data_IF_658298351493
#
_entry.id   IF_658298351493
#
_cell.length_a   1.000
_cell.length_b   1.000
_cell.length_c   1.000
_cell.angle_alpha   90.00
_cell.angle_beta   90.00
_cell.angle_gamma   90.00
#
_symmetry.space_group_name_H-M   'P 1'
#
loop_
_entity.id
_entity.type
_entity.pdbx_description
1 polymer ?
#
# COMPACT_ATOMS: atom_id res chain seq x y z
N UNK A 1 6.60 -26.01 -15.86
CA UNK A 1 5.62 -25.26 -15.21
C UNK A 1 6.27 -24.66 -14.30
N UNK A 2 6.71 -23.37 -14.43
CA UNK A 2 7.40 -22.53 -13.24
C UNK A 2 6.60 -22.02 -12.55
N UNK A 3 7.50 -22.84 -11.00
CA UNK A 3 7.03 -22.41 -10.29
C UNK A 3 7.18 -21.13 -9.79
N UNK A 4 6.20 -19.97 -10.09
CA UNK A 4 6.23 -18.67 -9.65
C UNK A 4 6.75 -18.51 -8.15
N UNK A 5 7.83 -18.02 -7.82
CA UNK A 5 8.11 -17.90 -6.09
C UNK A 5 7.16 -17.06 -6.14
N UNK A 6 6.63 -17.10 -4.56
CA UNK A 6 5.75 -16.06 -3.94
C UNK A 6 6.65 -14.78 -3.91
N UNK A 7 6.35 -13.49 -4.12
CA UNK A 7 7.16 -12.45 -4.27
C UNK A 7 7.10 -11.84 -2.63
N UNK A 8 8.10 -12.12 -1.94
CA UNK A 8 8.18 -12.09 -0.59
C UNK A 8 9.16 -11.14 -0.75
N UNK A 9 9.70 -10.18 -0.59
CA UNK A 9 10.69 -9.13 -0.96
C UNK A 9 10.71 -9.33 1.34
N UNK A 10 12.37 -9.01 1.43
CA UNK A 10 12.99 -8.55 2.75
C UNK A 10 12.31 -6.91 2.89
N UNK A 11 12.24 -6.37 4.03
CA UNK A 11 12.03 -4.77 3.98
C UNK A 11 13.21 -3.67 3.76
N UNK A 12 14.11 -4.32 3.59
CA UNK A 12 16.06 -4.06 2.57
C UNK A 12 15.50 -3.85 1.48
N UNK A 13 14.70 -4.53 0.80
CA UNK A 13 13.94 -5.00 -0.70
C UNK A 13 13.22 -3.69 -1.26
N UNK A 14 12.06 -3.96 -0.19
CA UNK A 14 10.85 -3.10 0.12
C UNK A 14 11.97 -1.65 -0.04
N UNK A 15 12.87 -1.17 0.62
CA UNK A 15 13.33 0.30 0.63
C UNK A 15 13.59 0.35 -0.48
N UNK A 16 14.56 -0.45 -0.77
CA UNK A 16 15.52 -0.28 -2.35
C UNK A 16 14.31 0.34 -3.39
N UNK A 17 13.41 -0.45 -3.37
CA UNK A 17 11.91 0.00 -4.45
C UNK A 17 11.23 1.44 -4.03
N UNK A 18 11.37 1.69 -2.62
CA UNK A 18 10.74 3.26 -2.81
C UNK A 18 11.79 3.88 -2.71
N UNK A 19 13.37 3.77 -2.90
CA UNK A 19 14.32 4.80 -3.25
C UNK A 19 14.74 5.17 -4.69
N UNK A 20 14.42 3.89 -5.72
CA UNK A 20 14.27 3.68 -7.24
C UNK A 20 13.26 3.92 -7.25
N UNK A 21 11.64 4.01 -6.45
CA UNK A 21 10.51 4.87 -7.00
C UNK A 21 10.57 6.26 -6.84
N UNK A 22 11.65 7.11 -5.68
CA UNK A 22 11.29 8.32 -5.45
C UNK A 22 12.52 9.20 -6.62
N UNK A 23 13.84 8.17 -7.32
CA UNK A 23 14.11 8.71 -8.37
C UNK A 23 13.83 8.75 -9.39
N UNK A 24 12.75 8.27 -9.63
CA UNK A 24 11.87 7.92 -11.00
C UNK A 24 12.54 6.75 -11.64
N UNK A 25 13.43 5.78 -10.90
CA UNK A 25 13.83 4.52 -11.49
C UNK A 25 12.92 3.46 -12.06
N UNK A 26 13.97 2.26 -12.75
CA UNK A 26 12.85 1.08 -13.19
C UNK A 26 13.42 0.87 -11.24
N UNK A 27 11.92 -0.20 -11.55
CA UNK A 27 12.25 -1.05 -10.27
C UNK A 27 12.56 -2.24 -10.00
N UNK A 28 12.38 -2.88 -11.32
CA UNK A 28 13.06 -4.04 -11.32
C UNK A 28 12.27 -5.19 -10.12
N UNK A 29 11.03 -5.31 -10.16
CA UNK A 29 9.85 -6.43 -8.82
C UNK A 29 9.06 -6.98 -9.61
N UNK A 30 9.54 -6.89 -11.09
CA UNK A 30 8.33 -8.10 -11.89
C UNK A 30 7.36 -7.67 -11.91
N UNK A 31 6.75 -6.81 -11.77
CA UNK A 31 5.33 -6.07 -12.02
C UNK A 31 4.72 -6.19 -10.76
N UNK A 32 5.15 -6.63 -9.73
CA UNK A 32 4.40 -6.73 -8.24
C UNK A 32 4.02 -5.97 -7.64
N UNK A 33 4.71 -4.61 -8.25
CA UNK A 33 4.60 -3.45 -6.86
C UNK A 33 3.70 -2.43 -8.00
N UNK A 34 2.41 -2.21 -7.63
CA UNK A 34 1.75 -1.02 -8.56
C UNK A 34 2.02 0.53 -7.75
N UNK A 35 2.04 1.31 -9.04
CA UNK A 35 1.85 2.96 -8.42
C UNK A 35 0.23 3.13 -7.95
N UNK A 36 -0.12 3.25 -7.11
CA UNK A 36 -2.07 3.87 -6.91
C UNK A 36 -2.06 4.70 -5.94
N UNK A 37 -2.81 5.79 -5.61
CA UNK A 37 -3.16 6.21 -5.11
C UNK A 37 -4.33 5.62 -3.89
N UNK A 38 -3.58 5.03 -2.97
CA UNK A 38 -4.16 4.50 -2.02
C UNK A 38 -5.26 5.47 -1.07
N UNK A 39 -5.10 6.19 -0.85
CA UNK A 39 -6.08 7.42 -0.01
C UNK A 39 -7.26 7.85 -0.57
N UNK A 40 -7.40 7.71 -2.22
CA UNK A 40 -8.66 8.63 -2.76
C UNK A 40 -9.77 7.32 -3.14
N UNK A 41 -10.07 6.09 -2.19
CA UNK A 41 -10.76 5.40 -2.27
C UNK A 41 -10.82 4.05 -1.08
N UNK A 42 -11.68 3.03 -1.04
CA UNK A 42 -11.64 2.66 -0.16
C UNK A 42 -11.05 1.18 -0.03
N UNK A 43 -10.16 0.61 1.12
CA UNK A 43 -9.31 -0.06 1.20
C UNK A 43 -9.51 -1.51 0.73
N UNK A 44 -10.91 -2.32 0.24
CA UNK A 44 -11.19 -3.06 -0.71
C UNK A 44 -11.03 -3.24 -1.87
N UNK A 45 -11.67 -1.49 -2.35
CA UNK A 45 -11.30 -1.24 -3.82
C UNK A 45 -10.01 -1.09 -4.37
N UNK A 46 -8.69 -0.67 -3.11
CA UNK A 46 -7.41 -0.66 -3.00
C UNK A 46 -7.04 -2.35 -3.37
N UNK A 47 -7.66 -3.30 -2.98
CA UNK A 47 -7.10 -4.36 -3.02
C UNK A 47 -7.44 -5.17 -4.31
N UNK A 48 -8.35 -4.40 -5.37
CA UNK A 48 -8.45 -4.91 -6.45
C UNK A 48 -6.99 -4.40 -7.66
N UNK A 49 -6.15 -3.26 -7.32
CA UNK A 49 -5.17 -2.60 -8.03
C UNK A 49 -3.85 -3.26 -8.13
N UNK A 50 -3.48 -3.94 -6.67
CA UNK A 50 -2.33 -4.64 -7.00
C UNK A 50 -2.20 -6.00 -7.15
N UNK A 51 -0.70 -6.80 -7.65
CA UNK A 51 -0.79 -7.99 -7.89
C UNK A 51 -1.16 -9.08 -6.28
N UNK A 52 -1.75 -9.98 -6.44
CA UNK A 52 -1.86 -11.32 -5.56
C UNK A 52 -0.77 -11.92 -5.32
N UNK A 53 0.01 -11.35 -3.95
CA UNK A 53 1.09 -11.98 -3.18
C UNK A 53 0.81 -12.99 -2.41
N UNK A 54 1.28 -13.46 -1.42
CA UNK A 54 1.19 -14.99 -0.60
C UNK A 54 0.11 -15.58 -1.23
N UNK A 55 -0.06 -16.67 -0.14
CA UNK A 55 -1.70 -17.64 -0.50
C UNK A 55 -2.77 -17.23 -0.49
N UNK A 56 -3.37 -18.91 -0.93
CA UNK A 56 -4.89 -18.02 -1.23
C UNK A 56 -5.55 -17.48 -0.38
N UNK A 57 -5.47 -17.70 1.21
CA UNK A 57 -6.01 -17.42 2.23
C UNK A 57 -5.57 -16.00 2.85
N UNK A 58 -4.01 -15.62 3.11
CA UNK A 58 -3.38 -14.92 3.17
C UNK A 58 -2.27 -13.96 2.34
N UNK A 59 -3.48 -13.52 1.56
CA UNK A 59 -3.05 -12.60 0.52
C UNK A 59 -2.58 -11.26 0.98
N UNK A 60 -1.64 -10.64 -0.16
CA UNK A 60 -1.17 -9.13 0.76
C UNK A 60 -0.78 -8.77 -0.95
N UNK A 61 -0.52 -7.24 -1.26
CA UNK A 61 -0.21 -6.61 -2.23
C UNK A 61 0.75 -5.54 -1.70
N UNK A 62 1.58 -5.05 -2.66
CA UNK A 62 2.62 -4.11 -2.85
C UNK A 62 1.95 -2.97 -3.49
N UNK A 63 1.58 -1.77 -2.91
CA UNK A 63 1.48 -0.57 -3.21
C UNK A 63 2.30 0.88 -3.55
N UNK A 64 2.75 1.17 -4.15
CA UNK A 64 3.82 2.83 -3.99
C UNK A 64 2.50 3.64 -4.46
N UNK A 65 2.41 4.99 -3.37
CA UNK A 65 1.94 5.97 -3.96
C UNK A 65 2.91 7.08 -3.68
N UNK A 66 2.45 8.04 -4.51
CA UNK A 66 3.32 9.57 -4.23
C UNK A 66 2.94 10.02 -2.61
N UNK A 67 3.96 10.81 -2.41
CA UNK A 67 3.96 11.60 -0.99
C UNK A 67 2.90 12.71 -1.61
N UNK A 68 2.02 13.27 -1.19
CA UNK A 68 1.03 14.30 -1.48
C UNK A 68 2.07 15.18 -0.21
N UNK A 69 2.24 16.34 -1.15
CA UNK A 69 2.90 18.01 -0.84
C UNK A 69 2.53 17.76 0.92
N UNK A 70 4.00 17.36 1.66
CA UNK A 70 3.65 18.00 3.06
C UNK A 70 2.61 18.93 3.65
N UNK A 71 1.65 18.79 4.16
CA UNK A 71 1.10 19.39 5.24
C UNK A 71 1.78 19.72 6.56
N UNK A 72 2.32 20.86 7.20
CA UNK A 72 2.56 20.96 8.42
C UNK A 72 1.98 20.58 9.20
N UNK A 73 2.85 19.72 10.20
CA UNK A 73 2.78 18.60 11.21
C UNK A 73 2.28 17.31 11.70
N UNK A 74 2.44 16.71 12.54
CA UNK A 74 2.74 15.33 12.70
C UNK A 74 1.19 14.59 11.80
N UNK A 75 1.18 14.05 11.54
CA UNK A 75 -0.34 13.36 10.83
C UNK A 75 -0.30 12.07 11.31
N UNK A 76 -1.39 12.34 12.42
CA UNK A 76 -1.96 10.64 12.91
C UNK A 76 -2.99 10.51 12.40
N UNK A 77 -3.51 10.88 11.08
CA UNK A 77 -4.35 10.59 10.92
C UNK A 77 -4.73 10.48 8.80
N UNK A 78 -5.18 9.74 8.42
CA UNK A 78 -5.66 10.06 6.82
C UNK A 78 -6.70 9.41 6.22
N UNK A 79 -7.51 10.88 6.06
CA UNK A 79 -9.05 10.34 5.43
C UNK A 79 -8.64 9.54 4.06
N UNK A 80 -9.61 8.47 4.13
CA UNK A 80 -9.63 7.44 3.13
C UNK A 80 -11.03 7.32 1.81
N UNK A 81 -11.35 7.53 1.11
CA UNK A 81 -12.62 7.69 0.23
C UNK A 81 -12.75 9.22 0.44
N UNK A 82 -13.81 9.54 -0.52
CA UNK A 82 -14.36 10.60 -0.42
C UNK A 82 -15.00 11.08 1.17
N UNK A 83 -14.19 11.05 1.78
CA UNK A 83 -14.72 11.13 3.44
C UNK A 83 -15.03 9.97 3.97
N UNK A 84 -15.12 8.89 3.55
CA UNK A 84 -15.61 7.56 4.06
C UNK A 84 -15.11 7.22 5.24
N UNK A 85 -14.14 7.16 5.50
CA UNK A 85 -13.10 6.52 6.44
C UNK A 85 -11.53 7.30 6.95
N UNK A 86 -11.02 6.60 7.98
CA UNK A 86 -9.67 7.43 8.14
C UNK A 86 -8.51 5.75 8.06
N UNK A 87 -7.53 6.01 8.09
CA UNK A 87 -6.12 5.12 8.20
C UNK A 87 -5.49 5.83 9.47
N UNK A 88 -5.46 5.47 10.40
CA UNK A 88 -4.81 5.89 11.82
C UNK A 88 -3.27 5.23 11.74
N UNK A 89 -2.74 5.92 12.57
CA UNK A 89 -1.35 5.50 12.67
C UNK A 89 -1.20 4.90 14.13
N UNK A 90 -0.78 3.16 14.14
CA UNK A 90 -0.77 2.44 15.71
C UNK A 90 0.19 2.58 16.13
N UNK A 91 0.67 2.76 17.94
CA UNK A 91 1.77 3.32 18.33
C UNK A 91 2.75 2.68 17.76
N UNK A 92 3.24 1.72 17.47
CA UNK A 92 4.51 0.43 16.56
C UNK A 92 4.72 1.08 15.12
N UNK A 93 4.13 1.61 14.87
CA UNK A 93 4.42 2.29 13.16
C UNK A 93 3.29 1.92 12.22
N UNK A 94 2.61 0.69 12.67
CA UNK A 94 1.68 -0.29 11.75
C UNK A 94 0.70 1.06 11.45
N UNK A 95 -0.25 0.86 10.49
CA UNK A 95 -1.39 1.75 10.00
C UNK A 95 -2.43 1.04 9.55
N UNK A 96 -3.75 1.11 10.99
CA UNK A 96 -4.81 -0.07 10.83
C UNK A 96 -6.21 1.07 10.05
N UNK A 97 -6.94 0.48 9.29
CA UNK A 97 -8.24 1.21 9.14
C UNK A 97 -9.33 1.10 10.24
N UNK A 98 -9.74 1.90 10.39
CA UNK A 98 -10.37 1.78 11.91
C UNK A 98 -11.54 3.07 11.49
N UNK A 99 -12.95 2.35 11.12
CA UNK A 99 -14.06 2.97 11.31
C UNK A 99 -14.62 3.21 9.58
N UNK A 100 -14.84 1.48 9.20
CA UNK A 100 -15.77 1.36 8.19
C UNK A 100 -16.74 1.30 8.47
N UNK A 101 -17.73 2.16 8.01
CA UNK A 101 -19.22 2.24 7.97
C UNK A 101 -19.70 1.50 6.78
N UNK A 102 -19.86 -0.22 7.36
CA UNK A 102 -19.83 -1.16 5.79
C UNK A 102 -21.77 -0.65 5.72
N UNK A 103 -21.85 0.22 4.86
CA UNK A 103 -23.47 0.35 4.37
C UNK A 103 -23.62 -1.19 3.68
N UNK A 104 -24.70 -2.10 4.44
CA UNK A 104 -24.81 -3.37 3.91
C UNK A 104 -25.93 -3.21 2.71
#
# INVERSE_FOLDING_TARGET
MELHRPFRPADSDLLTFLFRFIANETLHDDGFIKEHDVFKQEPWETYSYGCHCGGKDNGYRYLLHRPLHKKKGRRICRTVGENIGNWKRKVDGMISCDNLRISG
#
